data_IF_289860035684
#
_entry.id   IF_289860035684
#
_cell.length_a   1.000
_cell.length_b   1.000
_cell.length_c   1.000
_cell.angle_alpha   90.00
_cell.angle_beta   90.00
_cell.angle_gamma   90.00
#
_symmetry.space_group_name_H-M   'P 1'
#
loop_
_entity.id
_entity.type
_entity.pdbx_description
1 polymer ?
#
# COMPACT_ATOMS: atom_id res chain seq x y z
N UNK A 1 -31.50 -9.50 0.17
CA UNK A 1 -30.26 -10.36 0.26
C UNK A 1 -29.60 -9.91 -0.79
N UNK A 2 -28.20 -10.11 -0.96
CA UNK A 2 -27.54 -9.96 -1.28
C UNK A 2 -26.95 -9.65 -3.00
N UNK A 3 -27.82 -8.63 -3.92
CA UNK A 3 -27.64 -8.85 -5.33
C UNK A 3 -26.14 -9.29 -5.90
N UNK A 4 -26.54 -10.23 -7.39
CA UNK A 4 -25.08 -10.36 -8.02
C UNK A 4 -25.79 -9.82 -9.11
N UNK A 5 -24.65 -9.10 -9.67
CA UNK A 5 -25.02 -8.81 -11.34
C UNK A 5 -24.09 -9.40 -12.19
N UNK A 6 -24.32 -9.62 -13.44
CA UNK A 6 -23.39 -10.71 -14.09
C UNK A 6 -22.99 -9.28 -15.72
N UNK A 7 -21.95 -8.91 -15.76
CA UNK A 7 -21.02 -8.36 -16.88
C UNK A 7 -20.58 -9.01 -17.85
N UNK A 8 -20.88 -9.43 -19.05
CA UNK A 8 -20.18 -9.78 -20.44
C UNK A 8 -20.13 -9.08 -21.40
N UNK A 9 -18.73 -8.37 -21.55
CA UNK A 9 -18.86 -7.49 -22.63
C UNK A 9 -18.73 -7.93 -24.10
N UNK A 10 -18.87 -9.59 -24.38
CA UNK A 10 -18.92 -10.62 -25.65
C UNK A 10 -20.21 -10.61 -26.04
N UNK A 11 -21.08 -11.19 -24.93
CA UNK A 11 -22.58 -11.80 -25.46
C UNK A 11 -23.46 -11.07 -24.34
N UNK A 12 -23.19 -9.95 -23.70
CA UNK A 12 -23.93 -9.13 -22.48
C UNK A 12 -24.83 -8.12 -23.73
N UNK A 13 -25.83 -7.76 -22.91
CA UNK A 13 -26.50 -6.53 -23.36
C UNK A 13 -27.09 -5.48 -22.46
N UNK A 14 -27.35 -4.24 -22.30
CA UNK A 14 -27.26 -3.37 -21.33
C UNK A 14 -28.61 -3.05 -21.17
N UNK A 15 -29.47 -3.84 -22.00
CA UNK A 15 -31.50 -4.20 -21.53
C UNK A 15 -31.34 -5.46 -21.10
N UNK A 16 -30.67 -6.35 -20.65
CA UNK A 16 -31.08 -6.92 -19.75
C UNK A 16 -31.10 -7.20 -18.46
N UNK A 17 -31.71 -7.91 -18.05
CA UNK A 17 -31.72 -7.85 -16.80
C UNK A 17 -30.48 -8.03 -15.30
N UNK A 18 -29.48 -8.65 -15.81
CA UNK A 18 -28.22 -8.69 -15.22
C UNK A 18 -27.79 -10.15 -14.47
N UNK A 19 -28.60 -11.40 -15.21
CA UNK A 19 -28.69 -12.09 -14.31
C UNK A 19 -27.35 -13.19 -15.03
N UNK A 20 -27.13 -14.03 -14.52
CA UNK A 20 -25.91 -15.19 -14.79
C UNK A 20 -26.34 -15.35 -16.91
N UNK A 21 -27.62 -16.06 -17.05
CA UNK A 21 -28.11 -16.08 -18.19
C UNK A 21 -28.40 -15.17 -19.10
N UNK A 22 -28.56 -14.25 -18.60
CA UNK A 22 -28.95 -12.64 -19.10
C UNK A 22 -27.86 -11.47 -18.64
N UNK A 23 -26.71 -11.27 -18.73
CA UNK A 23 -25.71 -10.37 -18.34
C UNK A 23 -25.53 -8.87 -19.04
N UNK A 24 -25.53 -8.74 -18.49
CA UNK A 24 -25.02 -6.56 -18.78
C UNK A 24 -24.32 -6.96 -19.61
N UNK A 25 -23.71 -6.10 -20.35
CA UNK A 25 -22.34 -5.69 -21.34
C UNK A 25 -21.64 -4.97 -21.09
N UNK A 26 -21.51 -4.08 -19.86
CA UNK A 26 -21.28 -2.86 -19.53
C UNK A 26 -20.80 -3.31 -18.06
N UNK A 27 -20.04 -2.86 -17.54
CA UNK A 27 -20.19 -2.38 -15.92
C UNK A 27 -20.51 -1.09 -15.50
N UNK A 28 -20.33 -0.29 -16.54
CA UNK A 28 -21.06 1.44 -16.49
C UNK A 28 -22.64 0.84 -16.03
N UNK A 29 -23.22 -0.10 -16.89
CA UNK A 29 -24.68 -0.56 -16.93
C UNK A 29 -25.56 -0.85 -15.49
N UNK A 30 -24.21 -2.35 -14.97
CA UNK A 30 -24.18 -2.44 -13.78
C UNK A 30 -24.33 -1.71 -12.58
N UNK A 31 -23.01 -0.81 -12.56
CA UNK A 31 -23.02 0.09 -11.63
C UNK A 31 -24.18 1.06 -11.44
N UNK A 32 -25.51 1.28 -12.42
CA UNK A 32 -25.94 2.56 -12.61
C UNK A 32 -27.05 2.11 -11.80
N UNK A 33 -27.36 0.64 -11.75
CA UNK A 33 -28.51 -0.01 -10.47
C UNK A 33 -28.41 -0.92 -9.86
N UNK A 34 -26.75 -0.72 -8.96
CA UNK A 34 -26.57 -1.87 -8.18
C UNK A 34 -26.91 -0.42 -6.79
N UNK A 35 -27.16 -1.17 -5.98
CA UNK A 35 -27.37 -0.69 -4.32
C UNK A 35 -26.40 -1.18 -3.50
N UNK A 36 -26.47 -0.99 -2.20
CA UNK A 36 -25.75 -1.34 -1.04
C UNK A 36 -25.76 -3.23 -1.16
N UNK A 37 -24.65 -4.11 -0.93
CA UNK A 37 -24.47 -4.98 -0.31
C UNK A 37 -24.26 -5.76 -2.16
N UNK A 38 -24.45 -5.18 -3.28
CA UNK A 38 -24.65 -5.34 -5.10
C UNK A 38 -22.80 -6.01 -5.18
N UNK A 39 -23.18 -7.23 -5.90
CA UNK A 39 -21.71 -7.91 -6.31
C UNK A 39 -21.92 -8.00 -7.42
N UNK A 40 -21.28 -7.44 -8.84
CA UNK A 40 -20.97 -6.97 -9.79
C UNK A 40 -19.78 -7.82 -10.53
N UNK A 41 -20.23 -8.98 -10.94
CA UNK A 41 -19.39 -10.40 -11.01
C UNK A 41 -18.85 -10.11 -12.81
N UNK A 42 -17.41 -9.71 -13.47
CA UNK A 42 -17.31 -9.50 -14.33
C UNK A 42 -16.53 -10.94 -15.02
N UNK A 43 -16.91 -11.58 -16.23
CA UNK A 43 -16.47 -12.30 -17.09
C UNK A 43 -15.06 -11.74 -17.73
N UNK A 44 -13.96 -12.91 -18.34
CA UNK A 44 -12.98 -12.70 -19.42
C UNK A 44 -13.58 -11.66 -20.23
N UNK A 45 -12.54 -10.64 -20.51
CA UNK A 45 -12.87 -9.75 -21.57
C UNK A 45 -11.98 -8.32 -21.67
N UNK A 46 -12.59 -7.73 -22.55
CA UNK A 46 -12.18 -6.41 -22.78
C UNK A 46 -12.87 -5.29 -22.33
N UNK A 47 -13.01 -4.21 -21.25
CA UNK A 47 -13.97 -3.50 -20.84
C UNK A 47 -13.32 -1.66 -21.00
N UNK A 48 -13.73 -1.20 -22.24
CA UNK A 48 -13.03 0.05 -22.83
C UNK A 48 -14.36 0.62 -23.15
N UNK A 49 -13.64 1.74 -23.72
CA UNK A 49 -15.13 2.98 -24.37
C UNK A 49 -15.28 2.01 -25.59
N UNK A 50 -14.95 1.24 -26.72
CA UNK A 50 -15.54 0.28 -27.67
C UNK A 50 -16.44 -0.45 -26.96
N UNK A 51 -16.18 -1.12 -25.99
CA UNK A 51 -17.71 -2.46 -25.45
C UNK A 51 -18.97 -1.33 -25.02
N UNK A 52 -18.75 0.04 -25.13
CA UNK A 52 -19.35 0.66 -23.99
C UNK A 52 -19.52 1.35 -22.94
N UNK A 53 -18.37 1.13 -22.23
CA UNK A 53 -17.93 1.60 -20.60
C UNK A 53 -17.77 3.05 -21.06
N UNK A 54 -18.49 3.72 -19.65
CA UNK A 54 -17.97 5.29 -19.90
C UNK A 54 -17.52 5.36 -18.21
N UNK A 55 -16.34 6.43 -18.50
CA UNK A 55 -15.36 6.51 -17.61
C UNK A 55 -15.21 7.74 -17.01
N UNK A 56 -15.09 8.05 -15.47
CA UNK A 56 -14.80 7.36 -15.07
C UNK A 56 -15.40 6.44 -14.03
N UNK A 57 -15.40 5.20 -13.55
CA UNK A 57 -16.37 4.02 -13.51
C UNK A 57 -16.09 4.34 -11.81
N UNK A 58 -17.29 5.06 -11.56
CA UNK A 58 -17.49 5.19 -9.96
C UNK A 58 -18.17 4.26 -9.09
N UNK A 59 -17.81 3.11 -8.29
CA UNK A 59 -18.12 2.38 -7.78
C UNK A 59 -19.16 3.08 -6.41
N UNK A 60 -20.18 2.59 -6.31
CA UNK A 60 -21.06 2.81 -5.12
C UNK A 60 -20.56 2.48 -3.96
N UNK A 61 -21.07 3.52 -2.56
CA UNK A 61 -20.66 2.50 -1.29
C UNK A 61 -21.37 1.10 -1.17
N UNK A 62 -20.68 0.48 -0.34
CA UNK A 62 -21.05 -1.26 -0.12
C UNK A 62 -21.07 -1.63 -1.60
N UNK A 63 -20.60 -1.59 -3.39
CA UNK A 63 -20.74 -2.27 -4.00
C UNK A 63 -19.34 -2.84 -4.15
N UNK A 64 -19.39 -3.63 -4.53
CA UNK A 64 -18.26 -5.31 -5.32
C UNK A 64 -18.54 -5.19 -6.67
N UNK A 65 -17.20 -5.00 -7.24
CA UNK A 65 -16.43 -5.30 -8.60
C UNK A 65 -15.57 -6.24 -8.75
N UNK A 66 -15.63 -7.53 -8.79
CA UNK A 66 -15.25 -8.88 -8.91
C UNK A 66 -15.08 -9.23 -9.96
N UNK A 67 -13.34 -9.87 -10.20
CA UNK A 67 -13.20 -10.63 -11.52
C UNK A 67 -12.65 -11.64 -11.22
N UNK A 68 -11.38 -12.44 -11.41
CA UNK A 68 -10.58 -13.21 -11.00
C UNK A 68 -9.61 -13.29 -10.09
N UNK A 69 -10.00 -12.82 -8.77
CA UNK A 69 -8.77 -12.70 -7.52
C UNK A 69 -7.73 -13.90 -7.60
N UNK A 70 -7.88 -15.10 -8.25
CA UNK A 70 -6.86 -16.34 -8.30
C UNK A 70 -5.62 -15.91 -9.02
N UNK A 71 -6.14 -15.03 -10.06
CA UNK A 71 -5.12 -14.50 -10.80
C UNK A 71 -4.77 -13.46 -10.91
N UNK A 72 -5.64 -12.38 -10.54
CA UNK A 72 -5.07 -11.08 -10.51
C UNK A 72 -5.86 -10.23 -11.48
N UNK A 73 -6.60 -10.73 -11.76
CA UNK A 73 -7.28 -10.48 -12.75
C UNK A 73 -7.09 -10.55 -14.21
N UNK A 74 -6.37 -11.24 -14.33
CA UNK A 74 -5.45 -12.10 -15.70
C UNK A 74 -6.85 -12.38 -16.40
N UNK A 75 -6.58 -11.63 -17.62
CA UNK A 75 -7.78 -12.03 -18.59
C UNK A 75 -9.37 -11.04 -18.93
N UNK A 76 -9.45 -10.28 -17.65
CA UNK A 76 -10.31 -9.09 -17.53
C UNK A 76 -9.59 -7.49 -17.66
N UNK A 77 -9.73 -6.91 -18.62
CA UNK A 77 -8.68 -5.86 -18.72
C UNK A 77 -10.03 -4.66 -18.89
N UNK A 78 -9.89 -4.15 -17.79
CA UNK A 78 -10.40 -2.54 -17.61
C UNK A 78 -9.90 -1.61 -18.05
N UNK A 79 -9.61 -0.62 -18.97
CA UNK A 79 -9.23 -0.09 -19.74
C UNK A 79 -9.72 1.36 -20.20
N UNK A 80 -9.54 2.69 -19.86
CA UNK A 80 -9.92 3.61 -20.18
C UNK A 80 -9.60 5.03 -19.10
N UNK A 81 -10.29 6.22 -19.58
CA UNK A 81 -10.57 7.38 -18.53
C UNK A 81 -10.84 8.34 -18.40
N UNK A 82 -11.59 8.84 -17.34
CA UNK A 82 -12.43 9.40 -17.34
C UNK A 82 -12.35 11.14 -16.15
N UNK A 83 -12.81 12.37 -16.47
CA UNK A 83 -12.49 13.55 -15.59
C UNK A 83 -12.94 13.05 -14.23
N UNK A 84 -11.89 13.08 -13.28
CA UNK A 84 -12.66 13.21 -12.19
C UNK A 84 -12.58 14.69 -11.70
N UNK A 85 -13.37 15.69 -10.84
CA UNK A 85 -12.64 16.65 -10.07
C UNK A 85 -12.83 16.57 -8.59
N UNK A 86 -11.32 16.23 -8.30
CA UNK A 86 -10.37 16.01 -6.90
C UNK A 86 -10.80 17.34 -6.06
N UNK A 87 -11.41 17.10 -4.88
CA UNK A 87 -11.69 18.15 -3.85
C UNK A 87 -9.59 18.72 -3.50
N UNK A 88 -8.98 17.73 -4.03
CA UNK A 88 -7.39 18.33 -2.94
C UNK A 88 -6.43 18.11 -4.22
N UNK A 89 -6.70 17.70 -5.46
CA UNK A 89 -5.68 17.59 -6.41
C UNK A 89 -6.30 18.27 -7.90
N UNK A 90 -7.66 19.06 -7.86
CA UNK A 90 -8.42 19.52 -8.91
C UNK A 90 -8.69 18.52 -10.11
N UNK A 91 -8.79 18.47 -11.41
CA UNK A 91 -9.42 17.72 -12.44
C UNK A 91 -8.14 16.76 -12.30
N UNK A 92 -8.89 15.54 -12.32
CA UNK A 92 -7.59 14.25 -12.93
C UNK A 92 -8.17 12.95 -13.74
N UNK A 93 -7.31 12.20 -14.24
CA UNK A 93 -7.59 11.38 -15.39
C UNK A 93 -8.03 10.12 -14.82
N UNK A 94 -9.28 9.46 -14.75
CA UNK A 94 -8.74 8.34 -13.88
C UNK A 94 -9.80 7.01 -14.45
N UNK A 95 -9.87 5.68 -14.09
CA UNK A 95 -10.33 4.73 -14.22
C UNK A 95 -11.39 4.17 -13.32
N UNK A 96 -11.18 4.31 -12.22
CA UNK A 96 -12.31 4.37 -11.38
C UNK A 96 -12.19 5.10 -10.49
N UNK A 97 -13.06 5.35 -9.49
CA UNK A 97 -13.13 6.35 -8.26
C UNK A 97 -13.92 5.34 -7.18
N UNK A 98 -13.29 4.87 -6.24
CA UNK A 98 -13.96 3.84 -5.17
C UNK A 98 -14.52 4.98 -4.24
N UNK A 99 -16.18 4.57 -3.98
CA UNK A 99 -16.48 5.47 -2.70
C UNK A 99 -16.27 4.41 -1.42
N UNK A 100 -17.21 4.75 -0.27
CA UNK A 100 -16.82 4.53 1.02
C UNK A 100 -17.21 3.05 1.13
N UNK A 101 -16.46 1.55 1.35
CA UNK A 101 -16.83 0.01 1.57
C UNK A 101 -17.14 -0.09 0.08
N UNK A 102 -16.73 0.72 -0.76
CA UNK A 102 -16.49 -0.23 -2.41
C UNK A 102 -15.43 -0.86 -2.23
N UNK A 103 -15.74 -2.34 -3.19
CA UNK A 103 -14.27 -3.19 -3.17
C UNK A 103 -14.18 -3.44 -5.00
N UNK A 104 -12.97 -3.34 -4.78
CA UNK A 104 -12.24 -3.59 -6.88
C UNK A 104 -11.38 -4.83 -6.22
N UNK A 105 -12.12 -6.35 -7.11
CA UNK A 105 -10.90 -7.42 -6.65
C UNK A 105 -10.94 -7.98 -8.07
N UNK A 106 -9.69 -8.38 -8.21
CA UNK A 106 -9.54 -9.39 -9.33
C UNK A 106 -9.77 -8.77 -10.72
N UNK A 107 -9.05 -7.93 -11.17
CA UNK A 107 -9.19 -7.06 -12.44
C UNK A 107 -7.94 -6.48 -13.25
N UNK A 108 -7.70 -6.72 -14.01
CA UNK A 108 -6.23 -5.67 -14.65
C UNK A 108 -7.35 -4.28 -15.21
N UNK A 109 -6.29 -3.14 -14.59
CA UNK A 109 -6.56 -1.93 -15.27
C UNK A 109 -5.44 -1.35 -15.38
N UNK A 110 -5.76 -0.47 -16.69
CA UNK A 110 -4.89 0.16 -17.26
C UNK A 110 -5.38 1.88 -17.58
N UNK A 111 -4.66 2.92 -17.79
CA UNK A 111 -4.98 4.13 -18.18
C UNK A 111 -3.94 4.85 -19.04
N UNK A 112 -4.07 4.84 -19.88
CA UNK A 112 -3.60 5.42 -21.30
C UNK A 112 -3.19 7.08 -21.30
N UNK A 113 -4.56 7.34 -20.95
CA UNK A 113 -4.57 8.98 -20.63
C UNK A 113 -3.31 9.88 -20.08
N UNK A 114 -3.29 10.60 -20.66
CA UNK A 114 -2.07 12.08 -20.27
C UNK A 114 -2.69 12.17 -18.62
N UNK A 115 -1.42 11.79 -17.59
CA UNK A 115 -1.50 11.38 -16.36
C UNK A 115 -2.86 10.48 -15.68
N UNK A 116 -3.27 9.72 -16.45
CA UNK A 116 -3.82 8.28 -16.36
C UNK A 116 -3.95 7.81 -14.64
N UNK A 117 -4.71 7.83 -14.03
CA UNK A 117 -4.43 6.78 -13.25
C UNK A 117 -5.73 5.85 -13.02
N UNK A 118 -5.25 4.73 -12.38
CA UNK A 118 -6.58 3.58 -12.33
C UNK A 118 -7.63 3.76 -11.51
N UNK A 119 -6.59 3.82 -10.16
CA UNK A 119 -7.92 4.23 -8.85
C UNK A 119 -7.87 5.36 -7.87
N UNK A 120 -8.63 6.01 -8.00
CA UNK A 120 -8.73 7.68 -7.02
C UNK A 120 -9.95 7.20 -6.10
N UNK A 121 -8.96 7.28 -4.92
CA UNK A 121 -9.74 7.10 -3.49
C UNK A 121 -9.85 8.75 -3.09
N UNK A 122 -10.64 8.89 -2.57
CA UNK A 122 -10.43 10.54 -1.87
C UNK A 122 -11.52 10.47 -0.71
N UNK A 123 -10.97 10.51 0.69
CA UNK A 123 -11.64 10.66 1.54
C UNK A 123 -12.30 9.26 1.98
N UNK A 124 -11.96 7.89 1.51
CA UNK A 124 -13.17 7.13 1.73
C UNK A 124 -12.30 5.94 2.09
N UNK A 125 -12.92 4.53 2.50
CA UNK A 125 -12.29 3.48 2.90
C UNK A 125 -12.69 2.39 2.28
N UNK A 126 -12.20 2.27 1.14
CA UNK A 126 -13.02 1.19 -0.07
C UNK A 126 -11.39 -0.10 0.58
N UNK A 127 -12.06 -0.81 -0.29
CA UNK A 127 -10.85 -1.82 -0.69
C UNK A 127 -10.56 -2.78 -1.90
N UNK A 128 -9.49 -2.43 -2.52
CA UNK A 128 -8.77 -2.78 -3.88
C UNK A 128 -7.73 -4.07 -3.53
N UNK A 129 -8.05 -5.12 -3.93
CA UNK A 129 -7.78 -6.39 -3.51
C UNK A 129 -7.38 -7.16 -4.85
N UNK A 130 -5.78 -8.03 -5.18
CA UNK A 130 -5.85 -8.72 -5.92
C UNK A 130 -6.04 -8.65 -7.14
N UNK A 131 -5.75 -7.24 -7.50
CA UNK A 131 -5.82 -6.89 -8.71
C UNK A 131 -4.37 -6.41 -9.89
N UNK A 132 -4.60 -5.88 -10.60
CA UNK A 132 -3.35 -6.13 -11.58
C UNK A 132 -3.38 -4.69 -11.82
N UNK A 133 -2.18 -3.48 -11.67
CA UNK A 133 -2.44 -2.22 -12.28
C UNK A 133 -1.59 -2.19 -13.03
N UNK A 134 -1.26 -1.75 -14.26
CA UNK A 134 -0.52 -1.79 -15.25
C UNK A 134 -0.72 -0.61 -16.43
N UNK A 135 0.53 -0.22 -16.94
CA UNK A 135 0.55 0.66 -17.53
C UNK A 135 0.18 2.09 -17.41
N UNK A 136 -0.46 2.62 -16.64
CA UNK A 136 -0.90 3.73 -15.82
C UNK A 136 -0.05 5.09 -16.34
N UNK A 137 -0.89 6.01 -16.85
CA UNK A 137 0.51 7.19 -16.77
C UNK A 137 0.84 7.86 -15.93
N UNK A 138 0.29 7.47 -14.86
CA UNK A 138 0.58 8.29 -13.21
C UNK A 138 0.40 7.08 -12.62
N UNK A 139 -0.22 6.76 -11.57
CA UNK A 139 -0.46 5.94 -10.59
C UNK A 139 -1.21 4.84 -10.85
N UNK A 140 -1.31 3.39 -10.27
CA UNK A 140 -1.84 2.23 -10.04
C UNK A 140 -3.22 2.82 -9.17
N UNK A 141 -3.20 2.91 -8.10
CA UNK A 141 -4.34 3.41 -7.10
C UNK A 141 -3.32 5.00 -6.20
N UNK A 142 -4.32 6.08 -6.06
CA UNK A 142 -4.19 7.36 -5.05
C UNK A 142 -5.06 7.39 -4.54
N UNK A 143 -4.39 7.31 -3.33
CA UNK A 143 -5.27 7.82 -1.92
C UNK A 143 -4.83 9.13 -1.04
N UNK A 144 -6.04 10.36 -1.11
CA UNK A 144 -6.13 11.53 -1.09
C UNK A 144 -7.02 11.68 0.11
N UNK A 145 -7.02 13.39 1.02
CA UNK A 145 -7.98 13.89 1.84
C UNK A 145 -7.49 12.83 3.10
N UNK A 146 -9.20 12.52 3.40
CA UNK A 146 -8.69 11.21 4.85
C UNK A 146 -9.22 10.20 4.33
N UNK A 147 -8.71 9.26 3.39
CA UNK A 147 -8.92 8.15 3.08
C UNK A 147 -8.11 7.34 4.07
N UNK A 148 -8.89 6.28 3.77
CA UNK A 148 -8.32 4.80 4.74
C UNK A 148 -8.64 3.59 4.11
N UNK A 149 -8.32 3.45 2.96
CA UNK A 149 -8.39 2.18 2.16
C UNK A 149 -7.40 1.15 2.42
N UNK A 150 -7.84 -0.50 2.46
CA UNK A 150 -7.19 -1.41 1.96
C UNK A 150 -6.92 -1.85 0.89
N UNK A 151 -5.50 -1.91 0.51
CA UNK A 151 -4.95 -2.18 -0.65
C UNK A 151 -4.10 -3.58 -0.14
N UNK A 152 -4.59 -4.63 -0.58
CA UNK A 152 -4.11 -6.11 -0.42
C UNK A 152 -3.85 -6.98 -2.12
N UNK A 153 -2.50 -7.42 -1.42
CA UNK A 153 -2.23 -8.42 -2.66
C UNK A 153 -2.02 -8.12 -4.35
N UNK A 154 -2.27 -6.88 -4.07
CA UNK A 154 -2.17 -6.43 -5.74
C UNK A 154 -0.82 -6.21 -6.80
N UNK A 155 -1.27 -6.60 -7.98
CA UNK A 155 0.41 -6.18 -8.67
C UNK A 155 0.33 -5.30 -9.20
N UNK A 156 1.12 -4.14 -9.06
CA UNK A 156 1.57 -3.08 -9.83
C UNK A 156 2.77 -3.04 -10.60
N UNK A 157 2.85 -2.59 -12.23
CA UNK A 157 3.65 -2.49 -12.88
C UNK A 157 3.80 -1.32 -13.83
N UNK A 158 4.72 -1.04 -14.54
CA UNK A 158 5.62 -0.67 -15.16
C UNK A 158 4.18 1.01 -15.48
N UNK A 159 3.71 1.37 -14.05
CA UNK A 159 2.99 2.62 -14.04
C UNK A 159 4.16 3.88 -14.10
N UNK A 160 3.71 4.96 -14.99
CA UNK A 160 4.97 5.80 -15.14
C UNK A 160 5.63 6.58 -13.90
N UNK A 161 4.26 6.79 -13.01
CA UNK A 161 4.88 7.91 -12.12
C UNK A 161 5.06 6.49 -10.53
N UNK A 162 3.87 6.08 -9.95
CA UNK A 162 3.95 5.48 -8.83
C UNK A 162 2.99 3.74 -8.74
N UNK A 163 3.30 3.09 -8.20
CA UNK A 163 2.23 2.26 -8.19
C UNK A 163 1.27 2.53 -7.22
N UNK A 164 1.71 3.07 -5.65
CA UNK A 164 0.79 3.26 -4.73
C UNK A 164 1.08 4.80 -4.56
N UNK A 165 0.13 5.25 -4.53
CA UNK A 165 0.49 7.10 -3.63
C UNK A 165 -0.31 7.28 -2.90
N UNK A 166 -0.11 7.70 -1.30
CA UNK A 166 -0.99 8.15 -0.59
C UNK A 166 -0.62 9.75 0.03
N UNK A 167 -1.91 9.97 0.21
CA UNK A 167 -1.25 11.83 0.20
C UNK A 167 -2.36 12.14 1.16
N UNK A 168 -2.11 13.63 1.84
CA UNK A 168 -2.87 14.16 2.70
C UNK A 168 -3.05 13.92 4.13
N UNK A 169 -4.18 13.57 4.37
CA UNK A 169 -3.89 12.95 6.14
C UNK A 169 -4.57 11.71 5.60
N UNK A 170 -4.62 11.15 4.86
CA UNK A 170 -4.68 9.43 4.37
C UNK A 170 -4.23 8.83 5.16
N UNK A 171 -5.01 7.57 5.43
CA UNK A 171 -4.12 6.69 6.06
C UNK A 171 -3.95 4.50 5.24
N UNK A 172 -4.48 3.73 5.95
CA UNK A 172 -4.97 2.41 5.38
C UNK A 172 -3.67 1.77 5.96
N UNK A 173 -4.31 0.51 5.04
CA UNK A 173 -3.55 -0.53 5.14
C UNK A 173 -2.89 -0.90 3.95
N UNK A 174 -1.55 -1.37 3.67
CA UNK A 174 -0.72 -1.26 2.31
C UNK A 174 -0.30 -3.05 2.71
N UNK A 175 -0.40 -3.55 2.48
CA UNK A 175 -0.34 -5.16 2.76
C UNK A 175 0.04 -6.17 1.87
N UNK A 176 1.03 -6.95 1.34
CA UNK A 176 0.91 -7.78 0.74
C UNK A 176 1.16 -7.60 -0.79
N UNK A 177 1.42 -6.11 -1.49
CA UNK A 177 1.76 -5.60 -3.23
C UNK A 177 2.87 -5.89 -3.31
N UNK A 178 2.83 -6.08 -4.78
CA UNK A 178 4.24 -6.02 -5.52
C UNK A 178 3.97 -5.19 -6.32
N UNK A 179 5.30 -4.71 -6.32
CA UNK A 179 5.21 -3.00 -7.09
C UNK A 179 6.34 -3.18 -7.90
N UNK A 180 7.01 -3.35 -9.24
CA UNK A 180 7.87 -3.25 -9.78
C UNK A 180 7.75 -2.94 -11.04
N UNK A 181 9.23 -2.25 -11.54
CA UNK A 181 9.17 -1.41 -13.17
C UNK A 181 8.41 -0.21 -13.23
N UNK A 182 8.35 0.52 -11.56
CA UNK A 182 7.70 1.76 -11.65
C UNK A 182 8.30 2.70 -11.99
N UNK A 183 8.09 4.41 -11.41
CA UNK A 183 9.19 5.45 -10.93
C UNK A 183 9.17 4.90 -9.57
N UNK A 184 8.30 5.10 -8.79
CA UNK A 184 8.18 4.90 -7.18
C UNK A 184 7.41 3.99 -6.92
N UNK A 185 7.78 2.71 -6.39
CA UNK A 185 6.95 1.38 -6.05
C UNK A 185 5.96 2.22 -4.91
N UNK A 186 6.34 2.59 -3.90
CA UNK A 186 4.90 3.14 -2.96
C UNK A 186 5.40 4.67 -2.59
N UNK A 187 4.80 5.41 -3.04
CA UNK A 187 5.48 7.08 -2.23
C UNK A 187 4.30 7.86 -1.61
N UNK A 188 4.81 7.93 -0.47
CA UNK A 188 3.73 8.57 0.92
C UNK A 188 4.35 10.30 1.15
N UNK A 189 3.32 10.77 1.10
CA UNK A 189 3.59 12.43 1.25
C UNK A 189 2.86 13.31 1.99
N UNK A 190 2.87 14.54 2.74
CA UNK A 190 2.03 15.28 3.47
C UNK A 190 1.86 14.81 4.89
N UNK A 191 0.98 14.61 5.66
CA UNK A 191 0.61 14.11 6.73
C UNK A 191 0.26 12.77 6.37
N UNK A 192 0.40 11.86 5.74
CA UNK A 192 -0.25 10.28 5.82
C UNK A 192 0.34 9.66 6.16
N UNK A 193 -0.43 8.44 7.13
CA UNK A 193 0.09 8.01 7.95
C UNK A 193 -0.12 6.53 7.87
N UNK A 194 -0.20 5.62 6.65
CA UNK A 194 0.02 4.37 6.15
C UNK A 194 0.29 3.37 7.40
N UNK A 195 0.13 2.17 7.09
CA UNK A 195 0.37 0.71 7.48
C UNK A 195 1.20 0.29 6.68
N UNK A 196 2.50 0.12 5.97
CA UNK A 196 3.02 -1.27 5.10
C UNK A 196 3.50 -1.97 5.57
N UNK A 197 2.98 -3.29 5.40
CA UNK A 197 3.27 -4.61 5.67
C UNK A 197 2.92 -5.42 4.40
N UNK A 198 4.39 -6.26 4.67
CA UNK A 198 4.40 -7.61 3.96
C UNK A 198 4.77 -6.89 2.40
N UNK A 199 4.98 -5.64 1.68
CA UNK A 199 4.93 -6.07 0.31
C UNK A 199 6.46 -5.92 -0.52
N UNK A 200 6.23 -6.60 -1.39
CA UNK A 200 7.87 -6.44 -2.45
C UNK A 200 7.59 -5.34 -3.59
N UNK A 201 8.98 -5.40 -3.17
CA UNK A 201 8.90 -3.66 -3.92
C UNK A 201 10.40 -3.72 -4.60
N UNK A 202 10.67 -3.72 -6.35
CA UNK A 202 11.79 -4.07 -6.85
C UNK A 202 11.66 -3.65 -8.18
N UNK A 203 13.28 -3.39 -8.34
CA UNK A 203 13.32 -3.30 -10.20
C UNK A 203 12.37 -1.45 -10.15
N UNK A 204 12.40 -0.75 -9.55
CA UNK A 204 11.58 0.37 -9.76
C UNK A 204 12.66 1.29 -9.91
N UNK A 205 12.67 2.94 -10.11
CA UNK A 205 13.62 3.93 -9.67
C UNK A 205 13.91 4.22 -8.50
N UNK A 206 12.84 3.81 -7.23
CA UNK A 206 12.85 4.19 -5.96
C UNK A 206 12.10 3.50 -5.45
N UNK A 207 11.90 2.68 -4.44
CA UNK A 207 11.31 1.73 -3.81
C UNK A 207 10.10 2.31 -3.14
N UNK A 208 10.48 3.21 -2.16
CA UNK A 208 9.86 3.83 -1.07
C UNK A 208 9.98 5.02 -0.98
N UNK A 209 9.09 5.76 -1.15
CA UNK A 209 9.36 7.36 -0.81
C UNK A 209 8.38 7.92 -0.44
N UNK A 210 9.09 8.34 0.96
CA UNK A 210 8.45 8.98 1.97
C UNK A 210 8.80 10.40 2.41
N UNK A 211 7.73 11.80 2.37
CA UNK A 211 7.77 12.54 2.12
C UNK A 211 7.10 13.53 2.76
N UNK A 212 7.19 15.11 2.80
CA UNK A 212 6.28 15.87 3.75
C UNK A 212 6.50 16.03 5.34
N UNK A 213 5.71 15.51 5.95
CA UNK A 213 5.61 15.48 7.44
C UNK A 213 4.71 14.30 7.84
N UNK A 214 4.84 12.70 6.76
CA UNK A 214 4.28 11.42 7.17
C UNK A 214 5.30 10.92 7.95
N UNK A 215 3.80 9.75 8.47
CA UNK A 215 4.36 9.16 9.41
C UNK A 215 4.20 7.74 9.30
N UNK A 216 4.32 6.79 8.32
CA UNK A 216 4.09 5.81 8.36
C UNK A 216 4.52 4.78 9.18
N UNK A 217 4.15 3.38 9.16
CA UNK A 217 4.41 2.67 9.83
C UNK A 217 4.85 1.06 8.78
N UNK A 218 6.17 0.87 8.87
CA UNK A 218 6.39 -0.18 8.23
C UNK A 218 7.22 -1.45 8.42
N UNK A 219 6.50 -2.37 8.50
CA UNK A 219 6.83 -3.69 8.41
C UNK A 219 6.63 -5.07 7.61
N UNK A 220 8.05 -5.81 7.88
CA UNK A 220 7.95 -7.06 6.74
C UNK A 220 8.52 -7.08 5.03
N UNK A 221 8.83 -5.43 4.96
CA UNK A 221 8.34 -5.29 3.84
C UNK A 221 9.90 -5.22 2.82
N UNK A 222 10.04 -5.78 1.90
CA UNK A 222 11.35 -6.09 0.74
C UNK A 222 11.62 -5.14 -0.08
N UNK A 223 12.44 -4.30 -0.01
CA UNK A 223 12.63 -3.15 -0.88
C UNK A 223 14.42 -3.50 -1.32
N UNK A 224 14.26 -4.16 -2.66
CA UNK A 224 15.30 -4.34 -3.34
C UNK A 224 15.80 -4.27 -5.18
N UNK A 225 16.59 -4.01 -5.90
CA UNK A 225 17.17 -4.40 -6.95
C UNK A 225 16.19 -2.72 -7.89
N UNK A 226 16.23 -1.87 -6.84
CA UNK A 226 16.02 -0.41 -7.15
C UNK A 226 16.95 0.39 -7.98
N UNK A 227 16.61 0.80 -9.16
CA UNK A 227 17.82 1.56 -9.52
C UNK A 227 18.37 2.88 -8.70
N UNK A 228 17.90 3.19 -8.12
CA UNK A 228 18.07 4.66 -6.99
C UNK A 228 18.04 3.94 -5.40
N UNK A 229 17.13 4.13 -4.35
CA UNK A 229 16.92 4.21 -3.46
C UNK A 229 15.97 2.98 -3.24
N UNK A 230 16.26 2.28 -2.17
CA UNK A 230 15.18 1.02 -1.24
C UNK A 230 14.17 2.02 -0.40
N UNK A 231 14.72 2.97 0.26
CA UNK A 231 13.51 3.89 0.86
C UNK A 231 14.57 5.12 1.03
N UNK A 232 13.10 5.78 0.84
CA UNK A 232 14.27 7.57 0.92
C UNK A 232 13.37 8.11 1.93
N UNK A 233 13.68 9.31 2.80
CA UNK A 233 12.98 9.51 3.27
C UNK A 233 13.31 11.29 3.65
N UNK A 234 12.61 12.68 3.23
CA UNK A 234 12.67 13.36 2.91
C UNK A 234 11.44 14.77 3.96
N UNK A 235 12.46 15.72 3.35
CA UNK A 235 11.56 16.93 4.46
C UNK A 235 11.22 16.48 6.00
N UNK A 236 10.47 16.84 6.65
CA UNK A 236 10.26 16.39 8.37
C UNK A 236 9.59 14.98 8.45
N UNK A 237 9.87 14.28 7.59
CA UNK A 237 8.65 12.82 7.67
C UNK A 237 9.69 11.89 8.56
N UNK A 238 9.34 11.06 9.22
CA UNK A 238 9.58 9.95 10.44
C UNK A 238 8.77 9.00 10.37
N UNK A 239 9.39 7.88 9.59
CA UNK A 239 8.34 6.98 9.52
C UNK A 239 8.95 5.89 10.66
N UNK A 240 7.76 4.66 11.03
CA UNK A 240 8.29 4.07 12.34
C UNK A 240 9.12 2.21 11.06
N UNK A 241 10.18 2.42 11.60
CA UNK A 241 10.69 1.45 10.89
C UNK A 241 11.49 -0.12 12.01
N UNK A 242 10.78 0.16 13.18
CA UNK A 242 11.04 -0.82 13.90
C UNK A 242 11.75 -0.20 15.07
N UNK A 243 11.31 -0.89 16.57
CA UNK A 243 11.27 -0.71 17.60
C UNK A 243 11.21 -1.73 18.58
N UNK A 244 12.33 -1.55 19.99
CA UNK A 244 12.49 -2.62 20.34
C UNK A 244 11.43 -3.55 20.67
N UNK A 245 10.40 -3.18 20.91
CA UNK A 245 8.83 -3.99 21.04
C UNK A 245 8.14 -4.44 19.82
N UNK A 246 8.65 -3.39 19.16
CA UNK A 246 7.86 -3.72 17.65
C UNK A 246 8.69 -3.97 16.47
N UNK A 247 9.82 -4.83 16.01
CA UNK A 247 10.84 -5.10 15.14
C UNK A 247 10.36 -4.55 13.89
N UNK A 248 11.19 -3.87 12.70
CA UNK A 248 10.90 -3.59 11.47
C UNK A 248 10.58 -4.83 11.20
N UNK A 249 11.33 -5.98 10.73
CA UNK A 249 11.36 -6.69 10.04
C UNK A 249 12.01 -6.71 8.33
N UNK A 250 11.80 -5.07 7.85
CA UNK A 250 12.03 -4.96 6.61
C UNK A 250 13.35 -5.28 6.22
N UNK A 251 13.35 -5.54 4.89
CA UNK A 251 14.72 -6.33 4.18
C UNK A 251 14.89 -5.10 3.05
N UNK A 252 16.09 -4.32 3.01
CA UNK A 252 16.69 -3.31 1.88
C UNK A 252 17.61 -4.02 1.17
N UNK A 253 18.07 -3.96 -0.15
CA UNK A 253 19.03 -4.62 -0.12
C UNK A 253 19.09 -4.26 -1.81
N UNK A 254 20.98 -4.45 -2.34
CA UNK A 254 20.69 -4.53 -3.34
C UNK A 254 20.56 -3.08 -4.67
N UNK A 255 19.91 -1.80 -3.55
CA UNK A 255 19.92 -0.62 -4.76
C UNK A 255 20.84 -0.22 -5.22
N UNK A 256 20.66 0.57 -6.16
CA UNK A 256 21.51 1.38 -6.86
C UNK A 256 22.34 2.46 -6.16
N UNK A 257 21.68 3.14 -5.32
CA UNK A 257 22.45 4.14 -4.53
C UNK A 257 22.51 3.77 -3.22
N UNK A 258 21.17 4.02 -2.31
CA UNK A 258 21.53 3.52 -1.00
C UNK A 258 20.01 2.62 -0.96
N UNK A 259 20.33 1.50 0.11
CA UNK A 259 18.99 1.17 0.63
C UNK A 259 18.23 1.62 1.13
N UNK A 260 18.61 2.51 2.44
CA UNK A 260 18.12 3.44 3.19
C UNK A 260 18.63 4.90 3.31
N UNK A 261 17.45 6.28 2.58
CA UNK A 261 18.51 7.31 2.59
C UNK A 261 17.18 8.30 3.73
N UNK A 262 17.92 8.91 4.60
CA UNK A 262 17.34 9.83 5.15
C UNK A 262 17.91 10.72 5.19
N UNK A 263 17.15 11.72 4.02
CA UNK A 263 17.01 12.68 3.57
C UNK A 263 16.12 14.28 4.60
N UNK A 264 15.45 13.64 5.58
CA UNK A 264 14.65 14.11 6.46
C UNK A 264 15.82 15.02 7.43
N UNK A 265 14.71 15.85 8.13
CA UNK A 265 15.42 17.12 9.11
C UNK A 265 15.52 15.77 10.76
N UNK A 266 15.14 14.95 10.50
CA UNK A 266 14.99 14.23 12.11
C UNK A 266 15.78 13.02 11.79
N UNK A 267 16.17 12.65 12.59
CA UNK A 267 17.22 11.13 13.05
C UNK A 267 15.68 10.03 13.13
N UNK A 268 16.22 8.78 12.29
CA UNK A 268 15.35 7.62 12.01
C UNK A 268 15.91 6.57 13.24
N UNK A 269 15.32 5.85 13.74
CA UNK A 269 15.78 4.89 14.96
C UNK A 269 15.41 3.40 13.60
N UNK A 270 16.67 2.61 13.46
CA UNK A 270 16.25 1.05 13.07
C UNK A 270 16.64 0.10 13.79
N UNK A 271 15.63 -0.69 14.10
CA UNK A 271 15.63 -1.58 15.12
C UNK A 271 14.73 -3.03 14.04
N UNK A 272 15.75 -4.09 13.80
CA UNK A 272 15.30 -5.22 13.31
C UNK A 272 15.13 -5.44 12.16
N UNK A 273 16.13 -4.72 11.12
CA UNK A 273 15.96 -4.90 9.77
C UNK A 273 16.98 -5.64 9.38
N UNK A 274 16.91 -5.43 7.87
CA UNK A 274 18.63 -6.28 7.34
C UNK A 274 18.68 -5.36 6.33
N UNK A 275 19.65 -4.36 6.69
CA UNK A 275 20.20 -3.16 5.97
C UNK A 275 21.49 -3.45 5.82
N UNK A 276 22.35 -3.26 4.65
CA UNK A 276 23.88 -2.88 4.56
C UNK A 276 23.72 -1.50 5.27
N UNK A 277 24.75 -1.42 6.14
CA UNK A 277 25.01 -0.33 6.64
C UNK A 277 26.13 0.87 5.75
N UNK A 278 26.81 0.05 4.65
CA UNK A 278 27.80 0.68 3.52
C UNK A 278 26.59 1.11 2.66
N UNK A 279 25.63 0.70 2.57
CA UNK A 279 24.91 1.62 1.47
C UNK A 279 23.53 2.04 2.41
N UNK A 280 23.62 3.02 3.59
CA UNK A 280 22.78 3.99 3.98
C UNK A 280 23.66 5.41 4.41
N UNK A 281 22.28 6.37 4.35
CA UNK A 281 23.06 7.73 4.46
C UNK A 281 22.02 8.27 5.40
N UNK A 282 22.82 9.40 5.72
CA UNK A 282 22.41 10.35 6.73
C UNK A 282 21.72 9.99 8.10
N UNK A 283 21.18 10.93 8.74
CA UNK A 283 21.04 10.39 10.44
C UNK A 283 20.82 9.32 10.83
N UNK A 284 20.96 8.02 11.31
CA UNK A 284 20.10 6.90 11.38
C UNK A 284 20.59 6.17 12.40
N UNK A 285 19.77 5.53 13.51
CA UNK A 285 20.20 4.98 14.55
C UNK A 285 19.97 3.44 14.64
N UNK A 286 21.23 2.39 14.34
CA UNK A 286 20.93 1.16 14.21
C UNK A 286 20.65 0.35 15.97
N UNK A 287 19.99 0.02 16.32
CA UNK A 287 19.60 -0.76 17.29
C UNK A 287 19.81 -1.93 17.14
N UNK A 288 20.53 -2.75 17.53
CA UNK A 288 20.63 -4.59 17.40
C UNK A 288 19.79 -4.69 17.92
N UNK A 289 19.05 -5.62 18.34
CA UNK A 289 17.26 -6.28 18.82
C UNK A 289 18.54 -7.50 19.70
N UNK A 290 19.53 -8.00 18.90
CA UNK A 290 20.35 -9.20 19.51
C UNK A 290 21.18 -9.22 20.59
N UNK A 291 21.38 -8.02 20.88
CA UNK A 291 22.43 -7.79 22.52
C UNK A 291 21.71 -7.49 23.51
N UNK A 292 21.27 -8.95 24.22
CA UNK A 292 20.54 -8.80 25.59
C UNK A 292 21.60 -8.10 26.57
N UNK A 293 20.62 -6.81 26.54
CA UNK A 293 21.45 -5.90 27.93
C UNK A 293 21.95 -6.64 28.83
N UNK A 294 22.81 -6.92 29.10
CA UNK A 294 23.74 -7.37 30.81
C UNK A 294 22.69 -7.15 31.93
N UNK A 295 22.05 -8.00 32.14
CA UNK A 295 21.40 -8.20 33.46
C UNK A 295 22.50 -7.43 34.75
N UNK A 296 22.47 -6.53 35.09
CA UNK A 296 23.35 -6.36 36.54
C UNK A 296 23.58 -7.23 37.10
N UNK A 297 24.72 -8.14 36.89
CA UNK A 297 25.40 -9.05 38.01
C UNK A 297 24.85 -8.92 39.36
N UNK A 298 24.17 -9.01 40.34
CA UNK A 298 23.52 -8.87 41.64
C UNK A 298 24.81 -8.15 42.48
N UNK A 299 25.08 -7.20 43.01
CA UNK A 299 26.19 -7.10 43.62
C UNK A 299 26.34 -8.10 44.71
N UNK A 300 27.54 -8.42 45.32
CA UNK A 300 27.57 -9.64 45.88
C UNK A 300 26.95 -8.69 47.37
N UNK A 301 25.94 -9.31 48.14
CA UNK A 301 25.85 -9.17 49.21
C UNK A 301 26.67 -9.33 50.42
N UNK A 302 27.26 -7.97 51.23
CA UNK A 302 28.18 -8.03 52.65
C UNK A 302 28.36 -9.37 53.18
N UNK A 303 29.15 -10.36 53.01
CA UNK A 303 29.33 -11.33 54.05
C UNK A 303 28.96 -11.00 55.84
N UNK A 304 28.14 -10.70 56.39
CA UNK A 304 28.35 -10.17 58.05
C UNK A 304 29.18 -10.58 58.65
N UNK A 305 29.98 -9.50 59.27
CA UNK A 305 31.38 -9.74 59.77
C UNK A 305 30.87 -10.52 61.61
N UNK A 306 31.70 -11.69 61.56
CA UNK A 306 31.18 -12.53 62.29
C UNK A 306 31.19 -11.37 63.93
N UNK A 307 30.54 -11.83 64.78
CA UNK A 307 30.47 -11.33 66.34
C UNK A 307 31.70 -11.69 66.86
N UNK A 308 32.38 -10.36 67.77
CA UNK A 308 32.92 -11.26 68.53
C UNK A 308 32.88 -11.87 69.86
N UNK A 309 33.22 -13.13 70.06
CA UNK A 309 32.97 -14.18 71.18
C UNK A 309 33.59 -13.20 72.50
N UNK A 310 32.29 -13.40 73.60
CA UNK A 310 32.84 -12.39 74.54
C UNK A 310 33.82 -13.78 75.65
N UNK A 311 35.33 -13.32 75.65
CA UNK A 311 36.24 -13.23 76.85
C UNK A 311 35.27 -13.56 77.86
N UNK A 312 35.84 -14.87 78.51
CA UNK A 312 34.89 -15.04 79.32
C UNK A 312 36.26 -14.45 80.77
N UNK A 313 35.16 -13.86 82.04
CA UNK A 313 35.93 -13.19 83.26
C UNK A 313 36.64 -14.01 83.74
N UNK A 314 37.68 -14.17 84.45
CA UNK A 314 38.37 -14.26 85.59
C UNK A 314 37.70 -14.35 86.93
N UNK A 315 37.84 -15.93 87.72
CA UNK A 315 37.37 -15.75 89.05
C UNK A 315 38.40 -15.67 89.78
#
# INVERSE_FOLDING_TARGET
MAQTFYVNPASGSDTNAGSQQAPFKTITQALKVATIDTKIQLADGNYNASSGEVFPLTVPSGVTVLGNETNTGKGILIEGSGTYLSRTFAAQNVTFVLLDKAELRGVTVTNLASRGSGVWIESTAPTVANNTFTNCKREGVFATGEANPIILGNLFSENAANGIAIAKNSKGQIQGNTCFKTGFGIAISDTASPILRDNKIYENRSGIVISGSARPLLRNNVSENNTDDGITVIGTALPDIGSTNNLGGNTLRNNGKFDLQNASSNKLVSIGNKIDASKVAGSIEFADSSVPTPTPTPTPTPTPTPTPTPTPTPT
#
